data_IF_485636949113
#
_entry.id   IF_485636949113
#
_cell.length_a   1.000
_cell.length_b   1.000
_cell.length_c   1.000
_cell.angle_alpha   90.00
_cell.angle_beta   90.00
_cell.angle_gamma   90.00
#
_symmetry.space_group_name_H-M   'P 1'
#
loop_
_entity.id
_entity.type
_entity.pdbx_description
1 polymer ?
#
# COMPACT_ATOMS: atom_id res chain seq x y z
N UNK A 1 -38.09 -39.83 37.03
CA UNK A 1 -37.90 -40.76 37.90
C UNK A 1 -36.29 -41.26 37.84
N UNK A 2 -35.70 -41.05 38.68
CA UNK A 2 -34.79 -41.69 39.93
C UNK A 2 -33.69 -42.47 39.23
N UNK A 3 -32.36 -42.12 39.25
CA UNK A 3 -31.84 -41.42 39.90
C UNK A 3 -30.14 -42.39 40.01
N UNK A 4 -29.14 -41.36 39.91
CA UNK A 4 -27.59 -41.51 40.51
C UNK A 4 -27.82 -41.57 41.79
N UNK A 5 -26.38 -42.14 42.22
CA UNK A 5 -25.36 -41.65 43.13
C UNK A 5 -24.09 -42.29 42.68
N UNK A 6 -22.82 -41.38 43.10
CA UNK A 6 -22.12 -39.97 43.56
C UNK A 6 -20.85 -41.02 44.69
N UNK A 7 -19.77 -40.08 43.97
CA UNK A 7 -18.81 -39.70 44.34
C UNK A 7 -17.87 -40.32 45.35
N UNK A 8 -16.33 -40.14 45.86
CA UNK A 8 -15.87 -38.71 46.02
C UNK A 8 -14.37 -39.45 44.99
N UNK A 9 -13.43 -38.61 45.13
CA UNK A 9 -13.14 -36.84 45.42
C UNK A 9 -11.52 -37.11 45.10
N UNK A 10 -11.09 -35.72 44.37
CA UNK A 10 -10.09 -34.86 43.96
C UNK A 10 -9.11 -34.62 44.85
N UNK A 11 -7.77 -33.86 44.56
CA UNK A 11 -7.35 -32.85 43.49
C UNK A 11 -5.99 -33.07 43.27
N UNK A 12 -5.01 -32.46 42.09
CA UNK A 12 -4.45 -31.71 41.67
C UNK A 12 -3.91 -31.25 40.66
N UNK A 13 -4.39 -30.05 40.12
CA UNK A 13 -3.73 -28.52 40.32
C UNK A 13 -2.59 -28.84 39.95
N UNK A 14 -2.16 -28.12 38.92
CA UNK A 14 -1.00 -26.90 38.36
C UNK A 14 -1.41 -26.31 36.45
N UNK A 15 -1.50 -25.08 36.90
CA UNK A 15 -1.69 -24.68 35.81
C UNK A 15 -0.42 -24.72 34.76
N UNK A 16 -1.06 -24.41 33.60
CA UNK A 16 0.27 -23.72 32.04
C UNK A 16 0.04 -22.59 32.37
N UNK A 17 1.45 -22.01 32.48
CA UNK A 17 1.71 -20.33 32.44
C UNK A 17 1.50 -19.87 31.20
N UNK A 18 0.51 -18.68 30.97
CA UNK A 18 0.42 -18.17 29.96
C UNK A 18 2.22 -17.28 29.26
N UNK A 19 2.02 -17.81 28.28
CA UNK A 19 3.19 -17.35 27.38
C UNK A 19 3.71 -15.66 27.53
N UNK A 20 4.99 -15.19 28.56
CA UNK A 20 4.90 -13.67 28.68
C UNK A 20 5.86 -13.47 27.58
N UNK A 21 5.08 -12.28 26.49
CA UNK A 21 6.40 -12.12 25.88
C UNK A 21 7.21 -11.31 26.25
N UNK A 22 8.32 -11.21 26.33
CA UNK A 22 9.34 -10.45 26.83
C UNK A 22 9.46 -9.27 26.69
N UNK A 23 9.47 -8.66 27.57
CA UNK A 23 9.34 -7.02 27.27
C UNK A 23 11.15 -6.51 27.89
N UNK A 24 11.72 -6.09 27.07
CA UNK A 24 13.31 -5.35 27.18
C UNK A 24 13.32 -4.14 27.09
N UNK A 25 12.84 -3.10 28.44
CA UNK A 25 12.86 -1.72 28.20
C UNK A 25 14.48 -1.84 28.71
N UNK A 26 14.93 -0.94 27.47
CA UNK A 26 16.25 -0.19 28.05
C UNK A 26 16.50 0.96 28.18
N UNK A 27 17.00 0.80 29.77
CA UNK A 27 17.12 2.63 30.33
C UNK A 27 18.55 2.59 29.80
N UNK A 28 19.15 3.38 29.88
CA UNK A 28 20.44 4.27 29.21
C UNK A 28 20.96 5.03 28.63
N UNK A 29 20.92 5.68 30.19
CA UNK A 29 21.97 7.06 30.42
C UNK A 29 22.19 8.01 29.32
N UNK A 30 21.88 9.37 29.54
CA UNK A 30 22.54 10.48 29.07
C UNK A 30 23.89 10.31 29.84
N UNK A 31 25.15 10.63 29.02
CA UNK A 31 26.51 11.54 28.93
C UNK A 31 26.71 12.04 28.31
N UNK A 32 26.59 13.27 28.16
CA UNK A 32 27.58 14.77 27.14
C UNK A 32 28.75 14.59 27.27
N UNK A 33 29.37 15.45 26.45
CA UNK A 33 30.94 15.52 26.53
C UNK A 33 30.61 16.80 25.33
N UNK A 34 30.83 17.94 25.57
CA UNK A 34 31.00 19.22 25.07
C UNK A 34 32.32 19.80 24.81
N UNK A 35 33.16 20.45 23.80
CA UNK A 35 34.19 20.59 23.20
C UNK A 35 34.12 20.84 21.83
N UNK A 36 34.49 21.55 21.38
CA UNK A 36 35.03 23.04 21.19
C UNK A 36 35.91 23.72 20.72
N UNK A 37 35.34 24.70 19.50
CA UNK A 37 35.54 25.91 18.42
C UNK A 37 36.96 25.48 17.34
N UNK A 38 36.56 25.92 16.41
CA UNK A 38 37.77 26.07 14.95
C UNK A 38 37.41 26.68 13.93
N UNK A 39 37.15 27.63 13.79
CA UNK A 39 36.93 28.47 12.19
C UNK A 39 37.96 28.74 11.36
N UNK A 40 38.21 28.77 10.38
CA UNK A 40 38.74 30.12 10.02
C UNK A 40 37.58 30.63 8.56
N UNK A 41 37.45 32.55 8.68
CA UNK A 41 37.40 33.01 7.51
C UNK A 41 38.54 33.36 7.60
N UNK A 42 39.23 33.52 5.99
CA UNK A 42 38.40 34.42 5.11
C UNK A 42 39.05 34.80 3.75
N UNK A 43 38.70 34.95 2.77
CA UNK A 43 39.47 35.50 1.47
C UNK A 43 38.39 36.06 0.24
N UNK A 44 38.16 37.15 0.21
CA UNK A 44 37.24 37.75 -1.31
C UNK A 44 38.56 39.20 -1.90
N UNK A 45 38.52 38.37 -3.67
CA UNK A 45 38.51 39.78 -4.39
C UNK A 45 38.20 38.68 -6.00
N UNK A 46 37.80 39.73 -6.53
CA UNK A 46 38.11 39.83 -8.13
C UNK A 46 38.16 39.56 -9.24
N UNK A 47 37.28 39.83 -10.17
CA UNK A 47 37.00 40.31 -11.70
C UNK A 47 37.38 39.21 -12.43
N UNK A 48 36.32 39.50 -13.87
CA UNK A 48 35.82 38.75 -14.89
C UNK A 48 34.82 38.83 -15.73
N UNK A 49 34.09 39.88 -15.95
CA UNK A 49 33.07 39.71 -17.29
C UNK A 49 33.61 39.39 -18.56
N UNK A 50 32.76 38.44 -19.47
CA UNK A 50 32.61 38.21 -20.81
C UNK A 50 30.97 38.36 -20.71
N UNK A 51 31.01 38.98 -22.21
CA UNK A 51 29.21 39.35 -22.43
C UNK A 51 28.74 38.93 -23.79
N UNK A 52 27.71 38.08 -23.89
CA UNK A 52 26.87 38.51 -25.19
C UNK A 52 26.69 37.59 -25.92
N UNK A 53 25.57 36.94 -27.22
CA UNK A 53 24.47 38.04 -27.32
C UNK A 53 23.40 37.23 -27.22
N UNK A 54 22.01 37.45 -27.19
CA UNK A 54 21.50 38.23 -27.30
C UNK A 54 20.75 38.35 -29.41
N UNK A 55 19.74 37.46 -29.03
CA UNK A 55 18.60 38.04 -30.50
C UNK A 55 17.18 38.75 -29.86
N UNK A 56 17.17 39.61 -30.46
CA UNK A 56 15.51 40.78 -30.20
C UNK A 56 14.97 40.38 -31.14
N UNK A 57 13.66 39.99 -31.03
CA UNK A 57 12.75 40.46 -31.56
C UNK A 57 11.28 41.07 -31.08
N UNK A 58 10.54 42.16 -31.70
CA UNK A 58 9.77 42.76 -31.51
C UNK A 58 8.48 42.77 -32.34
N UNK A 59 7.34 43.06 -32.03
CA UNK A 59 6.38 42.66 -32.47
C UNK A 59 5.50 42.85 -33.94
N UNK A 60 4.35 42.10 -34.55
CA UNK A 60 3.33 42.70 -35.57
C UNK A 60 2.33 41.98 -35.30
N UNK A 61 0.97 42.16 -35.38
CA UNK A 61 -0.33 41.93 -35.61
C UNK A 61 -1.15 41.26 -34.87
N UNK A 62 -2.15 42.25 -34.24
CA UNK A 62 -3.94 42.03 -34.12
C UNK A 62 -3.99 41.52 -34.97
N UNK A 63 -5.30 40.57 -34.96
CA UNK A 63 -6.60 40.42 -35.20
C UNK A 63 -6.89 38.85 -35.17
N UNK A 64 -8.65 38.28 -35.19
CA UNK A 64 -9.12 37.15 -34.39
C UNK A 64 -9.28 36.43 -34.95
N UNK A 65 -9.29 35.31 -34.26
CA UNK A 65 -10.48 33.85 -35.01
C UNK A 65 -10.40 33.24 -33.56
N UNK A 66 -11.16 32.92 -32.24
CA UNK A 66 -11.54 32.23 -31.14
C UNK A 66 -12.21 30.99 -31.98
N UNK A 67 -11.00 29.87 -31.95
CA UNK A 67 -11.82 28.82 -31.55
C UNK A 67 -11.18 28.11 -30.46
N UNK A 68 -11.84 28.32 -29.77
CA UNK A 68 -12.44 27.19 -27.92
C UNK A 68 -12.22 26.13 -28.11
N UNK A 69 -10.92 25.95 -28.05
CA UNK A 69 -10.21 24.48 -27.89
C UNK A 69 -11.01 24.48 -26.73
N UNK A 70 -11.60 23.04 -26.43
CA UNK A 70 -11.88 22.67 -25.30
C UNK A 70 -10.49 21.79 -24.50
N UNK A 71 -10.30 22.98 -23.61
CA UNK A 71 -8.65 21.99 -23.39
C UNK A 71 -9.23 20.47 -22.24
N UNK A 72 -8.76 19.74 -22.98
CA UNK A 72 -8.95 17.81 -22.62
C UNK A 72 -8.24 18.38 -21.08
N UNK A 73 -8.99 18.05 -19.76
CA UNK A 73 -7.82 18.14 -18.58
C UNK A 73 -7.05 17.28 -19.12
N UNK A 74 -5.64 17.79 -18.67
CA UNK A 74 -4.49 17.63 -18.95
C UNK A 74 -4.28 16.25 -17.62
N UNK A 75 -4.97 15.06 -18.16
CA UNK A 75 -4.39 14.26 -16.94
C UNK A 75 -3.25 14.23 -16.54
N UNK A 76 -2.70 14.64 -15.21
CA UNK A 76 -1.34 14.94 -14.23
C UNK A 76 -0.62 13.27 -14.31
N UNK A 77 -0.19 12.35 -15.42
CA UNK A 77 0.30 11.27 -15.31
C UNK A 77 1.35 11.43 -13.99
N UNK A 78 1.24 10.99 -13.12
CA UNK A 78 1.87 10.68 -11.77
C UNK A 78 2.46 9.77 -12.27
N UNK A 79 4.18 9.48 -12.43
CA UNK A 79 5.11 8.87 -13.06
C UNK A 79 5.40 7.92 -12.14
N UNK A 80 5.04 7.70 -10.47
CA UNK A 80 5.46 6.91 -9.74
C UNK A 80 4.38 5.62 -10.07
N UNK A 81 2.99 5.55 -10.27
CA UNK A 81 2.09 5.05 -9.74
C UNK A 81 1.37 4.82 -11.48
N UNK A 82 1.16 3.85 -11.46
CA UNK A 82 0.82 2.58 -13.21
C UNK A 82 -0.45 1.95 -12.36
N UNK A 83 -1.74 2.22 -13.51
CA UNK A 83 -3.05 1.20 -12.77
C UNK A 83 -2.79 -0.17 -13.42
N UNK A 84 -2.95 -1.10 -13.21
CA UNK A 84 -3.23 -2.36 -13.92
C UNK A 84 -4.30 -3.12 -13.84
N UNK A 85 -5.07 -2.27 -12.96
CA UNK A 85 -6.46 -2.91 -13.36
C UNK A 85 -7.46 -1.14 -12.52
N UNK A 86 -8.43 -1.28 -13.40
CA UNK A 86 -9.68 -0.98 -12.73
C UNK A 86 -11.12 -1.61 -12.85
N UNK A 87 -11.84 -1.96 -11.68
CA UNK A 87 -12.77 -2.62 -11.38
C UNK A 87 -14.15 -2.08 -11.93
N UNK A 88 -14.72 -2.79 -12.72
CA UNK A 88 -16.54 -2.12 -12.98
C UNK A 88 -17.50 -1.72 -11.86
N UNK A 89 -18.41 -1.74 -11.71
CA UNK A 89 -19.83 -1.81 -11.45
C UNK A 89 -19.35 -0.76 -10.25
N UNK A 90 -18.92 0.03 -9.51
CA UNK A 90 -18.44 0.58 -8.44
C UNK A 90 -17.54 0.15 -7.61
N UNK A 91 -16.74 -1.72 -8.25
CA UNK A 91 -15.80 -2.45 -7.43
C UNK A 91 -16.21 -3.50 -7.07
N UNK A 92 -15.66 -4.79 -6.91
CA UNK A 92 -15.92 -5.67 -7.15
C UNK A 92 -15.89 -6.60 -5.54
N UNK A 93 -17.18 -7.09 -5.07
CA UNK A 93 -17.02 -7.85 -3.62
C UNK A 93 -16.09 -8.81 -4.04
N UNK A 94 -15.84 -10.16 -2.93
CA UNK A 94 -15.57 -10.68 -3.06
C UNK A 94 -15.78 -11.94 -3.87
N UNK A 95 -16.85 -12.03 -3.82
CA UNK A 95 -17.67 -13.31 -4.53
C UNK A 95 -17.92 -13.29 -5.86
N UNK A 96 -17.45 -12.10 -6.30
CA UNK A 96 -16.80 -12.15 -7.61
C UNK A 96 -15.32 -11.93 -8.24
N UNK A 97 -14.56 -12.54 -7.27
CA UNK A 97 -13.15 -12.69 -7.37
C UNK A 97 -12.55 -14.04 -6.91
N UNK A 98 -11.86 -14.46 -8.50
CA UNK A 98 -11.38 -15.67 -7.96
C UNK A 98 -9.87 -15.87 -8.04
N UNK A 99 -8.98 -16.53 -7.46
CA UNK A 99 -7.65 -16.60 -7.38
C UNK A 99 -6.88 -18.10 -8.08
N UNK A 100 -6.32 -18.16 -8.68
CA UNK A 100 -5.40 -18.97 -8.99
C UNK A 100 -3.77 -19.13 -8.35
N UNK A 101 -3.66 -19.51 -7.32
CA UNK A 101 -2.15 -20.01 -6.81
C UNK A 101 -1.54 -20.89 -7.62
N UNK A 102 -0.46 -20.51 -8.26
CA UNK A 102 0.56 -21.85 -9.31
C UNK A 102 1.91 -21.20 -8.65
N UNK A 103 2.93 -22.50 -8.39
CA UNK A 103 3.95 -22.14 -8.73
C UNK A 103 4.32 -21.40 -9.86
N UNK A 104 3.77 -21.86 -11.12
CA UNK A 104 3.78 -21.10 -12.45
C UNK A 104 3.84 -19.62 -12.28
N UNK A 105 3.64 -18.66 -11.36
CA UNK A 105 2.90 -17.74 -11.16
C UNK A 105 4.21 -16.80 -10.05
N UNK A 106 5.21 -18.18 -9.72
CA UNK A 106 6.48 -17.54 -8.82
C UNK A 106 7.57 -16.52 -9.65
N UNK A 107 8.45 -15.90 -8.76
CA UNK A 107 9.84 -15.44 -9.65
C UNK A 107 10.63 -16.36 -10.28
N UNK A 108 10.80 -16.05 -11.39
CA UNK A 108 12.19 -16.65 -12.16
C UNK A 108 13.40 -16.85 -11.58
N UNK A 109 14.19 -17.78 -10.99
CA UNK A 109 15.40 -18.01 -10.61
C UNK A 109 16.00 -16.42 -11.27
N UNK A 110 16.82 -16.09 -10.30
CA UNK A 110 17.88 -14.68 -11.07
C UNK A 110 19.08 -15.29 -11.92
N UNK A 111 19.60 -14.76 -13.31
CA UNK A 111 20.00 -15.32 -14.19
C UNK A 111 21.85 -15.95 -13.61
N UNK A 112 21.96 -15.44 -12.57
CA UNK A 112 23.80 -15.83 -11.48
C UNK A 112 23.57 -16.08 -10.13
N UNK A 113 22.18 -17.09 -9.68
CA UNK A 113 21.63 -17.63 -9.05
C UNK A 113 20.98 -16.42 -7.90
N UNK A 114 20.43 -17.49 -7.35
CA UNK A 114 19.83 -16.78 -5.51
C UNK A 114 20.73 -16.24 -4.62
N UNK A 115 21.72 -16.77 -4.78
CA UNK A 115 22.89 -16.26 -3.70
C UNK A 115 23.04 -15.03 -3.44
N UNK A 116 22.80 -14.41 -4.58
CA UNK A 116 22.87 -12.80 -4.40
C UNK A 116 21.65 -11.89 -3.67
N UNK A 117 20.51 -12.87 -3.62
CA UNK A 117 19.20 -12.66 -2.61
C UNK A 117 19.89 -12.92 -0.96
N UNK A 118 20.41 -14.09 -0.84
CA UNK A 118 21.13 -14.84 0.08
C UNK A 118 22.20 -13.66 1.20
N UNK A 119 22.86 -13.36 -0.18
CA UNK A 119 24.06 -12.69 0.25
C UNK A 119 23.40 -11.10 1.22
N UNK A 120 22.66 -10.31 0.12
CA UNK A 120 22.13 -9.57 0.61
C UNK A 120 21.10 -9.39 2.20
N UNK A 121 20.28 -10.61 2.21
CA UNK A 121 19.80 -10.81 3.56
C UNK A 121 20.82 -10.96 4.58
N UNK A 122 21.72 -11.75 4.55
CA UNK A 122 22.65 -12.00 5.63
C UNK A 122 23.63 -10.67 5.73
N UNK A 123 23.46 -9.83 4.78
CA UNK A 123 24.19 -8.74 5.22
C UNK A 123 23.48 -7.62 5.96
N UNK A 124 21.93 -7.68 5.36
CA UNK A 124 20.97 -6.78 6.28
C UNK A 124 20.93 -7.74 7.72
N UNK A 125 20.79 -8.95 8.37
CA UNK A 125 20.98 -9.49 9.14
C UNK A 125 21.77 -9.18 10.38
N UNK A 126 23.12 -9.03 9.84
CA UNK A 126 24.15 -8.75 10.31
C UNK A 126 24.13 -6.98 11.00
N UNK A 127 23.37 -5.96 10.43
CA UNK A 127 23.10 -4.80 10.91
C UNK A 127 22.21 -4.39 11.36
N UNK A 128 20.63 -5.40 11.23
CA UNK A 128 19.33 -4.82 11.88
C UNK A 128 19.01 -6.92 12.21
N UNK A 129 19.70 -7.50 13.29
CA UNK A 129 19.61 -9.07 14.01
C UNK A 129 18.35 -9.21 14.41
N UNK A 130 17.19 -8.07 14.10
CA UNK A 130 16.08 -8.40 15.39
C UNK A 130 14.98 -8.35 13.57
N UNK A 131 15.34 -8.44 12.55
CA UNK A 131 14.55 -8.59 11.37
C UNK A 131 14.18 -10.14 10.81
N UNK A 132 12.99 -10.47 10.40
CA UNK A 132 12.74 -11.91 10.41
C UNK A 132 12.19 -11.59 8.82
N UNK A 133 12.16 -12.74 8.32
CA UNK A 133 11.62 -12.99 7.08
C UNK A 133 10.10 -13.76 7.15
N UNK A 134 8.98 -13.45 5.94
CA UNK A 134 7.90 -13.99 5.96
C UNK A 134 7.18 -14.17 4.82
N UNK A 135 6.48 -14.88 4.56
CA UNK A 135 5.40 -15.27 3.19
C UNK A 135 4.65 -14.55 3.01
N UNK A 136 4.59 -14.27 1.88
CA UNK A 136 3.81 -13.24 1.39
C UNK A 136 3.04 -13.73 -0.42
N UNK A 137 1.94 -12.97 -0.33
CA UNK A 137 1.10 -13.33 -1.94
C UNK A 137 2.27 -12.38 -3.27
N UNK A 138 2.81 -13.20 -4.47
CA UNK A 138 3.17 -12.68 -5.86
C UNK A 138 1.92 -12.42 -6.54
N UNK A 139 1.86 -11.11 -6.81
CA UNK A 139 0.84 -10.70 -8.39
C UNK A 139 1.50 -10.95 -9.50
N UNK A 140 1.07 -12.07 -9.90
CA UNK A 140 1.61 -12.20 -11.54
C UNK A 140 0.93 -11.43 -12.72
N UNK A 141 -0.59 -11.90 -12.53
CA UNK A 141 -1.30 -11.18 -13.35
C UNK A 141 -2.47 -10.89 -13.10
N UNK A 142 -3.61 -10.11 -13.60
CA UNK A 142 -5.01 -10.05 -12.79
C UNK A 142 -5.46 -9.87 -14.37
N UNK A 143 -6.95 -10.55 -14.94
CA UNK A 143 -7.62 -10.62 -15.45
C UNK A 143 -9.34 -10.32 -15.47
N UNK A 144 -9.87 -9.23 -16.04
CA UNK A 144 -11.24 -9.09 -16.06
C UNK A 144 -11.91 -9.59 -17.21
N UNK A 145 -13.51 -10.42 -16.59
CA UNK A 145 -13.81 -10.91 -17.52
C UNK A 145 -14.90 -9.31 -18.43
N UNK A 146 -15.28 -10.56 -19.73
CA UNK A 146 -16.04 -9.41 -20.76
C UNK A 146 -17.38 -8.52 -19.27
N UNK A 147 -17.43 -7.04 -19.71
CA UNK A 147 -18.20 -6.19 -19.37
C UNK A 147 -19.49 -7.17 -19.43
N UNK A 148 -20.48 -7.36 -18.59
CA UNK A 148 -21.78 -8.26 -18.50
C UNK A 148 -22.26 -9.55 -18.37
N UNK A 149 -20.52 -9.96 -18.32
CA UNK A 149 -20.72 -11.59 -18.35
C UNK A 149 -21.56 -12.33 -17.01
N UNK A 150 -21.96 -13.55 -16.77
CA UNK A 150 -22.55 -14.06 -15.45
C UNK A 150 -21.04 -14.34 -15.01
N UNK A 151 -21.16 -14.47 -13.42
CA UNK A 151 -20.16 -15.28 -12.82
C UNK A 151 -19.25 -14.50 -12.33
N UNK A 152 -17.84 -15.42 -12.44
CA UNK A 152 -16.49 -14.46 -11.37
C UNK A 152 -16.50 -13.49 -12.62
N UNK A 153 -15.90 -12.02 -12.35
CA UNK A 153 -15.73 -10.70 -12.99
C UNK A 153 -14.52 -10.98 -13.39
N UNK A 154 -13.54 -11.61 -12.07
CA UNK A 154 -11.80 -11.05 -11.87
C UNK A 154 -11.16 -12.73 -11.76
N UNK A 155 -10.16 -12.85 -12.16
CA UNK A 155 -9.48 -14.01 -11.88
C UNK A 155 -7.94 -13.17 -11.80
N UNK A 156 -7.40 -13.52 -10.48
CA UNK A 156 -6.30 -13.07 -9.89
C UNK A 156 -4.90 -14.12 -10.05
N UNK A 157 -4.17 -14.19 -10.92
CA UNK A 157 -3.25 -15.36 -10.57
C UNK A 157 -1.77 -14.56 -10.01
N UNK A 158 -1.50 -16.02 -8.86
CA UNK A 158 -0.35 -15.74 -7.86
C UNK A 158 0.17 -16.99 -7.75
N UNK A 159 1.12 -16.02 -7.46
CA UNK A 159 2.60 -17.04 -6.86
C UNK A 159 2.62 -16.96 -5.45
N UNK A 160 4.16 -17.50 -4.67
CA UNK A 160 4.52 -16.98 -3.19
C UNK A 160 5.68 -16.04 -3.03
N UNK A 161 6.20 -15.55 -2.63
CA UNK A 161 7.11 -14.97 -2.24
C UNK A 161 7.53 -14.70 -1.14
N UNK A 162 9.17 -13.98 -0.41
CA UNK A 162 8.92 -13.59 0.96
C UNK A 162 9.45 -12.26 1.04
N UNK A 163 9.87 -11.53 1.76
CA UNK A 163 10.12 -9.93 2.22
C UNK A 163 11.63 -10.34 2.33
N UNK A 164 12.69 -11.45 2.24
CA UNK A 164 13.38 -11.54 2.24
C UNK A 164 14.10 -11.76 0.67
N UNK A 165 12.99 -12.05 -0.40
CA UNK A 165 12.86 -11.91 -1.39
C UNK A 165 12.68 -10.38 -2.49
N UNK A 166 11.81 -9.81 -1.73
CA UNK A 166 11.80 -8.66 -1.82
C UNK A 166 12.75 -7.32 -1.86
N UNK A 167 13.37 -7.33 -0.38
CA UNK A 167 14.79 -7.31 -0.13
C UNK A 167 15.89 -7.05 -1.47
N UNK A 168 16.12 -8.71 -1.57
CA UNK A 168 16.92 -8.54 -2.31
C UNK A 168 16.68 -8.48 -4.32
N UNK A 169 15.77 -7.95 -4.28
CA UNK A 169 15.03 -7.95 -5.89
C UNK A 169 14.42 -6.71 -6.27
N UNK A 170 13.42 -6.49 -5.57
CA UNK A 170 12.56 -5.05 -5.75
C UNK A 170 13.33 -3.70 -5.01
N UNK A 171 13.87 -3.87 -3.42
CA UNK A 171 14.55 -3.19 -3.13
C UNK A 171 16.02 -3.12 -3.12
N UNK A 172 16.66 -4.17 -4.06
CA UNK A 172 17.85 -3.77 -4.61
C UNK A 172 18.14 -2.26 -5.54
N UNK A 173 19.73 -2.14 -5.18
CA UNK A 173 19.82 -1.05 -6.32
C UNK A 173 19.66 -1.54 -7.50
N UNK A 174 20.03 -3.10 -7.97
CA UNK A 174 19.88 -3.58 -9.50
C UNK A 174 18.68 -3.85 -9.74
N UNK A 175 17.43 -3.14 -8.90
CA UNK A 175 16.35 -3.68 -9.55
C UNK A 175 15.77 -3.58 -10.94
N UNK A 176 16.12 -2.38 -11.54
CA UNK A 176 16.46 -1.88 -12.99
C UNK A 176 16.90 -2.57 -14.45
N UNK A 177 17.60 -3.06 -13.88
CA UNK A 177 18.74 -3.81 -14.48
C UNK A 177 17.82 -5.65 -14.68
N UNK A 178 17.65 -5.84 -13.34
CA UNK A 178 16.51 -7.07 -13.41
C UNK A 178 15.28 -7.06 -14.04
N UNK A 179 14.57 -5.68 -14.32
CA UNK A 179 13.66 -5.61 -15.33
C UNK A 179 14.15 -5.71 -16.21
N UNK A 180 14.88 -5.03 -16.97
CA UNK A 180 15.48 -5.05 -18.32
C UNK A 180 15.91 -6.31 -18.88
N UNK A 181 16.61 -7.44 -17.99
CA UNK A 181 16.71 -8.63 -17.76
C UNK A 181 15.66 -9.99 -18.27
N UNK A 182 14.59 -9.07 -16.89
CA UNK A 182 13.43 -10.20 -17.30
C UNK A 182 12.76 -9.36 -18.81
N UNK A 183 12.84 -8.51 -19.25
CA UNK A 183 12.00 -8.03 -20.35
C UNK A 183 12.86 -8.99 -21.37
N UNK A 184 14.43 -9.22 -21.75
CA UNK A 184 15.05 -9.87 -22.52
C UNK A 184 14.65 -11.14 -22.23
N UNK A 185 14.98 -11.59 -20.83
CA UNK A 185 14.50 -13.26 -20.95
C UNK A 185 13.66 -14.04 -21.13
N UNK A 186 12.31 -13.20 -20.93
CA UNK A 186 11.19 -13.60 -20.71
C UNK A 186 10.19 -12.74 -21.40
N UNK A 187 10.15 -11.72 -21.93
CA UNK A 187 9.08 -10.47 -22.54
C UNK A 187 8.48 -10.32 -21.40
N UNK A 188 9.05 -10.00 -20.02
CA UNK A 188 8.49 -9.76 -18.59
C UNK A 188 9.11 -8.98 -17.87
N UNK A 189 9.08 -7.54 -17.30
CA UNK A 189 10.15 -6.90 -16.67
C UNK A 189 9.78 -7.14 -15.24
N UNK A 190 9.01 -8.07 -15.01
CA UNK A 190 8.71 -8.57 -13.31
C UNK A 190 9.07 -9.66 -13.20
N UNK A 191 9.66 -10.66 -14.14
CA UNK A 191 9.59 -11.93 -13.91
C UNK A 191 11.31 -12.39 -12.72
N UNK A 192 11.82 -11.72 -12.77
CA UNK A 192 13.06 -11.52 -11.53
C UNK A 192 12.61 -11.17 -10.52
N UNK A 193 11.66 -10.32 -10.56
CA UNK A 193 11.20 -9.54 -9.04
C UNK A 193 10.21 -10.60 -8.30
N UNK A 194 10.26 -10.53 -7.03
CA UNK A 194 9.37 -10.94 -5.67
C UNK A 194 8.17 -10.32 -5.76
N UNK A 195 8.00 -8.97 -5.96
CA UNK A 195 6.72 -8.16 -6.32
C UNK A 195 5.68 -9.15 -5.47
N UNK A 196 5.63 -8.53 -3.63
CA UNK A 196 4.98 -8.61 -2.96
C UNK A 196 3.40 -8.06 -3.07
N UNK A 197 2.33 -8.45 -3.21
CA UNK A 197 1.41 -8.02 -3.65
C UNK A 197 0.79 -7.23 -2.06
N UNK A 198 0.23 -5.68 -2.22
CA UNK A 198 -0.02 -5.28 -0.95
C UNK A 198 -1.52 -5.25 -0.95
N UNK A 199 -2.09 -4.76 0.19
CA UNK A 199 -3.71 -4.45 0.24
C UNK A 199 -3.49 -2.56 0.78
N UNK A 200 -4.76 -1.98 0.13
CA UNK A 200 -5.01 -0.84 1.07
C UNK A 200 -6.12 -0.43 0.55
N UNK A 201 -6.64 0.80 1.61
CA UNK A 201 -7.96 0.97 1.99
C UNK A 201 -8.38 2.22 1.89
N UNK A 202 -9.16 2.85 0.87
CA UNK A 202 -10.00 4.38 0.72
C UNK A 202 -11.27 3.80 1.84
N UNK A 203 -10.79 3.93 2.85
CA UNK A 203 -11.71 4.08 4.30
C UNK A 203 -12.44 5.50 4.25
N UNK A 204 -13.49 5.24 4.34
CA UNK A 204 -14.76 6.37 4.45
C UNK A 204 -15.50 6.20 5.40
N UNK A 205 -15.59 7.59 6.15
CA UNK A 205 -16.73 7.64 7.61
C UNK A 205 -18.14 7.70 7.45
N UNK A 206 -18.91 7.88 8.31
CA UNK A 206 -20.01 8.37 8.09
C UNK A 206 -20.55 10.06 7.79
N UNK A 207 -19.44 10.75 7.88
CA UNK A 207 -19.79 11.93 8.06
C UNK A 207 -19.20 12.18 6.58
N UNK A 208 -18.83 11.33 5.28
CA UNK A 208 -18.57 11.71 4.12
C UNK A 208 -16.83 12.20 4.29
N UNK A 209 -15.89 11.33 4.90
CA UNK A 209 -14.30 11.64 4.95
C UNK A 209 -13.90 10.82 4.77
N UNK A 210 -12.28 10.82 3.85
CA UNK A 210 -11.84 9.21 3.90
C UNK A 210 -10.30 9.20 4.99
N UNK A 211 -9.97 8.45 5.43
CA UNK A 211 -9.29 8.40 6.68
C UNK A 211 -7.76 8.31 5.88
N UNK A 212 -6.35 9.14 5.97
CA UNK A 212 -5.02 8.78 5.60
C UNK A 212 -3.98 8.64 7.32
N UNK A 213 -3.12 8.56 7.26
CA UNK A 213 -2.24 8.33 8.27
C UNK A 213 -0.97 8.89 7.88
N UNK A 214 -0.57 9.47 8.78
CA UNK A 214 1.21 10.03 8.55
C UNK A 214 1.90 8.52 9.45
N UNK A 215 3.07 8.12 8.17
CA UNK A 215 3.74 7.31 8.45
C UNK A 215 5.15 7.87 9.62
N UNK A 216 5.15 6.99 10.55
CA UNK A 216 5.97 7.21 11.15
C UNK A 216 8.07 7.39 10.37
N UNK A 217 8.82 8.53 10.80
CA UNK A 217 10.09 8.53 9.72
C UNK A 217 10.85 7.50 10.53
N UNK A 218 10.37 6.51 11.08
CA UNK A 218 11.47 5.27 11.33
C UNK A 218 11.54 4.21 10.76
N UNK A 219 9.87 4.16 10.07
CA UNK A 219 9.64 3.16 9.14
C UNK A 219 10.87 2.60 7.67
N UNK A 220 10.86 1.81 7.24
CA UNK A 220 11.70 1.70 5.84
C UNK A 220 11.32 1.95 4.92
N UNK A 221 10.25 1.81 4.64
CA UNK A 221 9.86 2.53 3.59
C UNK A 221 8.56 3.51 3.36
N UNK A 222 8.71 4.24 2.68
CA UNK A 222 7.95 5.89 2.35
C UNK A 222 7.89 6.49 4.11
N UNK A 223 9.10 6.96 4.34
CA UNK A 223 9.47 7.07 5.94
C UNK A 223 8.98 8.87 5.91
N UNK A 224 7.83 9.13 6.98
CA UNK A 224 7.25 10.24 6.96
C UNK A 224 5.85 11.00 5.94
N UNK A 225 5.57 10.06 5.03
CA UNK A 225 4.68 10.45 3.85
C UNK A 225 3.24 9.84 4.67
N UNK A 226 2.26 10.26 4.07
CA UNK A 226 1.35 10.28 3.62
C UNK A 226 0.46 8.59 3.47
N UNK A 227 -0.26 7.87 4.17
CA UNK A 227 -0.62 7.05 3.61
C UNK A 227 -1.63 6.50 3.97
N UNK A 228 -2.41 5.11 3.15
CA UNK A 228 -3.85 4.89 3.51
C UNK A 228 -4.12 3.90 4.74
N UNK A 229 -4.67 3.48 5.40
CA UNK A 229 -4.75 1.67 6.14
C UNK A 229 -4.44 0.48 5.25
N UNK A 230 -3.35 0.01 5.37
CA UNK A 230 -3.46 -0.86 4.15
C UNK A 230 -1.72 -2.00 4.93
N UNK A 231 -1.57 -2.85 4.56
CA UNK A 231 -0.73 -3.64 4.69
C UNK A 231 -0.21 -4.80 3.43
N UNK A 232 0.85 -5.80 3.53
CA UNK A 232 1.26 -7.22 3.22
C UNK A 232 0.39 -8.10 3.48
N UNK A 233 -0.14 -8.73 3.06
CA UNK A 233 -1.26 -10.33 3.59
C UNK A 233 -0.31 -11.10 3.67
N UNK A 234 -0.17 -12.05 4.82
CA UNK A 234 0.56 -13.37 5.13
C UNK A 234 0.27 -14.66 4.57
N UNK A 235 0.52 -15.73 3.77
CA UNK A 235 -0.15 -16.59 3.41
C UNK A 235 -0.21 -17.44 4.84
N UNK A 236 0.34 -17.27 5.48
CA UNK A 236 0.45 -18.03 7.00
C UNK A 236 -0.73 -17.83 7.79
N UNK A 237 -1.44 -17.05 7.35
CA UNK A 237 -3.16 -16.70 8.30
C UNK A 237 -4.12 -18.25 7.45
N UNK A 238 -3.46 -18.37 6.87
CA UNK A 238 -4.43 -19.01 5.96
C UNK A 238 -4.07 -20.69 6.34
N UNK A 239 -2.58 -21.25 6.37
CA UNK A 239 -2.10 -22.24 6.55
C UNK A 239 -0.76 -21.81 8.11
N UNK A 240 -1.18 -22.13 9.02
CA UNK A 240 -0.44 -22.68 10.61
C UNK A 240 0.86 -23.46 10.20
N UNK A 241 2.33 -22.68 10.00
CA UNK A 241 3.39 -24.22 9.62
C UNK A 241 4.09 -22.54 8.93
N UNK A 242 5.79 -23.32 9.25
CA UNK A 242 6.73 -22.20 8.96
C UNK A 242 6.84 -21.57 7.45
N UNK A 243 6.05 -22.62 6.60
CA UNK A 243 5.95 -22.85 5.42
C UNK A 243 5.27 -23.04 4.36
N UNK A 244 4.21 -21.78 4.10
CA UNK A 244 3.01 -22.24 2.96
C UNK A 244 3.40 -22.80 1.64
N UNK A 245 2.24 -24.04 0.96
CA UNK A 245 2.64 -24.34 -0.10
C UNK A 245 1.22 -23.97 -0.75
N UNK A 246 1.88 -24.30 -2.45
CA UNK A 246 0.49 -23.37 -3.30
C UNK A 246 -0.65 -24.51 -2.95
N UNK A 247 -0.48 -25.80 -3.35
CA UNK A 247 -1.53 -26.94 -3.01
C UNK A 247 -2.10 -26.83 -1.84
N UNK A 248 -1.92 -26.52 -0.65
CA UNK A 248 -2.66 -26.06 0.45
C UNK A 248 -3.43 -24.89 0.68
N UNK A 249 -3.32 -24.08 0.11
CA UNK A 249 -4.18 -22.45 -0.78
C UNK A 249 -5.11 -22.54 -1.72
N UNK A 250 -6.34 -23.16 -1.35
CA UNK A 250 -7.46 -23.39 -2.42
C UNK A 250 -7.47 -21.68 -2.73
N UNK A 251 -7.86 -21.33 -4.10
CA UNK A 251 -8.22 -20.11 -4.36
C UNK A 251 -9.00 -19.38 -3.67
N UNK A 252 -10.11 -20.06 -3.08
CA UNK A 252 -11.52 -19.40 -2.67
C UNK A 252 -10.85 -18.76 -0.77
N UNK A 253 -9.89 -19.38 -0.49
CA UNK A 253 -9.63 -19.32 0.29
C UNK A 253 -8.91 -18.03 0.65
N UNK A 254 -7.39 -17.69 -0.28
CA UNK A 254 -6.71 -16.86 -0.66
C UNK A 254 -7.50 -15.11 -0.86
N UNK A 255 -8.76 -15.56 -1.74
CA UNK A 255 -9.40 -13.89 -1.98
C UNK A 255 -10.13 -14.15 -0.75
N UNK A 256 -10.57 -14.77 0.02
CA UNK A 256 -11.20 -14.66 1.76
C UNK A 256 -10.21 -13.88 2.72
N UNK A 257 -8.60 -14.50 2.25
CA UNK A 257 -7.29 -13.93 3.00
C UNK A 257 -6.91 -12.46 2.54
N UNK A 258 -7.23 -11.51 1.57
CA UNK A 258 -6.91 -10.45 0.85
C UNK A 258 -8.07 -9.59 1.01
N UNK A 259 -9.34 -10.29 1.13
CA UNK A 259 -10.71 -9.41 1.74
C UNK A 259 -10.55 -9.32 3.35
N UNK A 260 -10.12 -9.91 4.36
CA UNK A 260 -10.19 -10.28 5.61
C UNK A 260 -9.04 -9.16 6.06
N UNK A 261 -7.77 -9.46 5.16
CA UNK A 261 -6.25 -8.31 5.95
C UNK A 261 -6.42 -6.93 5.92
N UNK A 262 -7.77 -7.07 4.68
CA UNK A 262 -7.05 -4.96 4.80
C UNK A 262 -8.27 -5.07 5.76
N UNK A 263 -9.68 -5.66 6.61
CA UNK A 263 -10.18 -5.28 7.25
C UNK A 263 -8.96 -5.68 9.27
N UNK A 264 -8.70 -6.36 9.09
CA UNK A 264 -7.55 -6.37 10.27
C UNK A 264 -6.69 -5.62 10.28
N UNK A 265 -6.06 -4.86 8.55
CA UNK A 265 -5.02 -3.96 9.24
C UNK A 265 -5.75 -2.56 9.60
N UNK A 266 -7.22 -2.39 8.94
CA UNK A 266 -7.93 -1.03 9.60
C UNK A 266 -8.51 -0.90 11.34
N UNK A 267 -8.52 -2.48 11.33
CA UNK A 267 -8.60 -2.69 13.16
C UNK A 267 -7.49 -2.73 13.84
N UNK A 268 -5.84 -3.32 13.37
CA UNK A 268 -4.88 -3.00 14.03
C UNK A 268 -4.57 -1.70 14.15
N UNK A 269 -4.25 -1.12 13.20
CA UNK A 269 -3.51 0.45 12.73
C UNK A 269 -4.78 1.53 13.47
N UNK A 270 -6.00 1.39 12.76
CA UNK A 270 -6.68 2.38 13.24
C UNK A 270 -7.29 2.05 14.50
N UNK A 271 -7.41 1.08 14.82
CA UNK A 271 -8.46 0.40 16.37
C UNK A 271 -9.98 0.93 16.20
N UNK A 272 -10.27 0.57 14.64
CA UNK A 272 -11.85 0.56 14.88
C UNK A 272 -11.99 -1.16 14.95
N UNK A 273 -13.52 -1.22 15.79
CA UNK A 273 -14.25 -2.28 16.12
C UNK A 273 -14.51 -2.61 14.89
N UNK A 274 -14.41 -4.40 14.25
CA UNK A 274 -14.42 -5.10 13.33
C UNK A 274 -16.10 -4.59 12.70
N UNK A 275 -17.06 -4.83 13.73
CA UNK A 275 -18.30 -4.68 13.17
C UNK A 275 -18.91 -3.27 13.13
N UNK A 276 -17.69 -2.38 13.02
CA UNK A 276 -18.08 -0.80 12.52
C UNK A 276 -18.08 -0.93 10.97
N UNK A 277 -17.51 -1.88 10.02
CA UNK A 277 -16.88 -1.37 8.91
C UNK A 277 -17.55 -2.42 7.72
N UNK A 278 -18.25 -2.33 6.91
CA UNK A 278 -18.62 -2.57 5.63
C UNK A 278 -17.81 -4.03 5.14
N UNK A 279 -18.38 -4.66 4.51
CA UNK A 279 -17.10 -6.13 3.73
C UNK A 279 -16.95 -5.08 2.79
N UNK A 280 -15.21 -5.59 2.30
CA UNK A 280 -14.72 -4.61 1.15
C UNK A 280 -15.28 -4.52 -0.09
N UNK A 281 -15.10 -3.52 -1.02
CA UNK A 281 -15.25 -3.66 -2.43
C UNK A 281 -13.80 -3.44 -3.33
N UNK A 282 -13.44 -4.45 -3.96
CA UNK A 282 -11.85 -4.42 -4.42
C UNK A 282 -12.20 -3.13 -5.90
N UNK A 283 -11.64 -2.16 -5.92
CA UNK A 283 -11.38 -1.10 -6.63
C UNK A 283 -10.52 -1.26 -8.04
N UNK A 284 -9.59 -2.14 -7.58
CA UNK A 284 -8.24 -2.30 -8.66
C UNK A 284 -6.93 -2.47 -8.04
N UNK A 285 -6.36 -2.43 -8.78
CA UNK A 285 -4.43 -2.70 -8.85
C UNK A 285 -4.29 -1.46 -9.06
N UNK A 286 -3.14 -0.76 -7.88
CA UNK A 286 -1.99 0.22 -8.50
C UNK A 286 -1.14 -0.30 -8.31
N UNK A 287 0.22 -0.18 -9.46
CA UNK A 287 1.60 -0.29 -9.12
C UNK A 287 2.59 0.87 -8.50
N UNK A 288 3.49 0.61 -7.75
CA UNK A 288 4.50 1.69 -7.06
C UNK A 288 5.51 1.26 -8.34
N UNK A 289 5.69 2.50 -8.71
CA UNK A 289 6.74 2.10 -10.09
C UNK A 289 8.54 2.60 -9.40
N UNK A 290 8.43 3.29 -7.94
CA UNK A 290 9.47 3.71 -6.66
C UNK A 290 9.74 2.45 -6.43
N UNK A 291 9.21 1.18 -6.49
CA UNK A 291 9.54 -0.01 -5.69
C UNK A 291 9.61 -0.98 -6.40
N UNK A 292 10.10 -0.88 -7.93
CA UNK A 292 10.12 -1.36 -9.34
C UNK A 292 8.93 -2.25 -9.99
N UNK A 293 8.16 -1.01 -9.56
CA UNK A 293 6.85 -1.79 -10.31
C UNK A 293 5.62 -2.63 -9.22
N UNK A 294 6.33 -3.03 -8.02
CA UNK A 294 5.36 -4.03 -6.86
C UNK A 294 4.18 -3.39 -7.05
N UNK A 295 2.99 -4.35 -6.69
CA UNK A 295 1.71 -4.09 -6.86
C UNK A 295 0.89 -3.96 -5.62
N UNK A 296 0.07 -3.01 -5.71
CA UNK A 296 -1.27 -3.31 -4.16
C UNK A 296 -2.64 -3.35 -4.55
N UNK A 297 -3.74 -4.46 -4.34
CA UNK A 297 -5.05 -4.43 -4.35
C UNK A 297 -5.70 -3.42 -3.47
N UNK A 298 -6.66 -2.48 -4.19
CA UNK A 298 -7.16 -1.29 -3.77
C UNK A 298 -8.52 -1.05 -3.10
N UNK A 299 -9.18 -1.41 -2.01
CA UNK A 299 -10.16 -1.17 -1.83
C UNK A 299 -10.66 -0.09 -1.12
N UNK A 300 -12.54 -0.37 -1.69
CA UNK A 300 -13.25 0.49 -0.16
C UNK A 300 -13.91 -0.26 0.66
N UNK A 301 -14.02 0.56 1.50
CA UNK A 301 -14.48 0.24 3.12
C UNK A 301 -14.98 1.80 3.46
N UNK A 302 -16.39 1.01 3.94
CA UNK A 302 -17.23 2.03 4.79
C UNK A 302 -17.13 1.52 6.46
N UNK A 303 -16.99 2.81 6.89
CA UNK A 303 -17.66 2.93 8.45
C UNK A 303 -18.34 3.43 9.07
N UNK A 304 -18.96 2.47 9.77
CA UNK A 304 -20.33 3.32 10.52
C UNK A 304 -20.22 4.48 11.72
N UNK A 305 -18.48 4.74 11.91
CA UNK A 305 -18.29 5.88 13.03
C UNK A 305 -18.37 7.03 12.11
N UNK A 306 -17.90 8.63 12.40
CA UNK A 306 -17.66 9.55 11.93
C UNK A 306 -16.02 9.89 12.61
N UNK A 307 -15.99 10.70 11.52
CA UNK A 307 -14.47 11.66 11.72
C UNK A 307 -14.16 11.48 13.24
N UNK A 308 -14.88 12.25 13.54
CA UNK A 308 -14.47 11.92 15.20
C UNK A 308 -14.30 11.26 15.97
N UNK A 309 -15.06 10.06 16.02
CA UNK A 309 -15.31 8.89 16.86
C UNK A 309 -14.00 7.73 16.16
N UNK A 310 -13.69 8.34 15.14
CA UNK A 310 -12.89 7.19 14.17
C UNK A 310 -11.14 7.61 15.17
N UNK A 311 -11.04 9.33 15.26
CA UNK A 311 -9.75 9.97 15.76
C UNK A 311 -10.12 9.32 16.96
N UNK A 312 -11.04 9.41 17.89
CA UNK A 312 -11.34 9.17 19.50
C UNK A 312 -10.37 7.75 19.21
N UNK A 313 -11.05 6.47 18.94
CA UNK A 313 -10.65 5.12 18.36
C UNK A 313 -8.87 5.14 18.26
N UNK A 314 -8.55 5.39 17.16
CA UNK A 314 -7.07 5.66 16.57
C UNK A 314 -6.18 6.12 17.96
N UNK A 315 -6.78 7.55 18.96
CA UNK A 315 -6.01 7.90 19.94
C UNK A 315 -6.00 6.97 21.35
N UNK A 316 -6.88 6.33 21.32
CA UNK A 316 -7.21 5.12 22.25
C UNK A 316 -6.42 3.84 22.13
N UNK A 317 -5.95 3.76 21.05
CA UNK A 317 -5.00 2.34 21.19
C UNK A 317 -3.40 2.52 21.60
N UNK A 318 -3.49 3.99 22.17
CA UNK A 318 -2.36 3.46 22.72
C UNK A 318 -1.01 3.91 22.04
N UNK A 319 0.04 3.48 22.90
CA UNK A 319 1.48 4.12 22.14
C UNK A 319 2.20 2.86 21.29
N UNK A 320 1.16 1.38 21.27
CA UNK A 320 1.48 0.52 20.31
C UNK A 320 1.04 0.31 19.08
N UNK A 321 0.88 1.72 18.39
CA UNK A 321 0.87 1.88 16.96
C UNK A 321 1.65 2.38 16.58
N UNK A 322 2.67 1.85 16.12
CA UNK A 322 4.01 2.16 16.17
C UNK A 322 4.22 2.60 14.64
N UNK A 323 3.43 2.50 13.77
CA UNK A 323 3.62 2.46 12.33
C UNK A 323 3.53 3.78 12.19
N UNK A 324 2.23 4.26 12.27
CA UNK A 324 1.97 5.87 11.78
C UNK A 324 1.78 6.34 13.15
N UNK A 325 1.73 8.30 13.06
CA UNK A 325 2.25 9.38 14.06
C UNK A 325 1.17 10.24 14.31
N UNK A 326 -0.11 9.64 12.85
CA UNK A 326 -1.16 10.43 13.49
C UNK A 326 -2.72 10.35 12.20
N UNK A 327 -3.42 10.82 12.65
CA UNK A 327 -4.87 10.45 11.31
C UNK A 327 -5.19 11.50 11.10
N UNK A 328 -5.22 11.45 9.34
CA UNK A 328 -5.83 13.00 8.84
C UNK A 328 -6.87 12.44 8.31
N UNK A 329 -7.95 13.63 8.19
CA UNK A 329 -9.14 13.79 7.20
C UNK A 329 -9.40 14.60 6.24
N UNK A 330 -9.89 13.87 5.08
CA UNK A 330 -10.24 15.08 4.06
C UNK A 330 -11.99 14.20 3.32
N UNK A 331 -12.54 15.48 3.22
CA UNK A 331 -13.57 15.57 2.68
C UNK A 331 -13.87 14.88 1.32
N UNK A 332 -14.56 13.76 1.10
CA UNK A 332 -14.84 13.22 0.14
C UNK A 332 -15.02 14.04 -1.35
N UNK A 333 -15.43 14.94 -1.10
CA UNK A 333 -15.94 16.11 -2.05
C UNK A 333 -14.25 16.72 -2.54
N UNK A 334 -13.33 16.93 -1.86
CA UNK A 334 -12.05 17.56 -1.67
C UNK A 334 -11.04 17.04 -2.03
N UNK A 335 -11.42 15.37 -1.62
CA UNK A 335 -10.62 14.00 -2.18
C UNK A 335 -10.81 14.10 -4.04
N UNK A 336 -11.93 14.87 -4.42
CA UNK A 336 -11.73 14.50 -6.24
C UNK A 336 -10.84 15.49 -7.09
N UNK A 337 -9.90 16.90 -6.12
CA UNK A 337 -8.96 17.49 -6.16
C UNK A 337 -7.48 17.17 -5.34
N UNK A 338 -7.21 16.38 -5.03
CA UNK A 338 -6.58 15.71 -4.16
C UNK A 338 -5.16 16.30 -4.87
N UNK A 339 -5.32 15.76 -6.02
CA UNK A 339 -4.10 15.80 -7.05
C UNK A 339 -3.31 17.09 -7.30
N UNK A 340 -4.23 17.92 -7.10
CA UNK A 340 -3.98 19.62 -7.49
C UNK A 340 -3.73 20.52 -5.94
N UNK A 341 -3.86 19.50 -4.78
CA UNK A 341 -3.55 20.10 -3.39
C UNK A 341 -1.74 19.65 -3.02
N UNK A 342 -0.79 20.45 -1.96
CA UNK A 342 0.43 20.27 -1.85
C UNK A 342 0.20 18.48 -0.87
N UNK A 343 -0.91 18.20 -0.53
CA UNK A 343 -0.70 17.05 -0.16
C UNK A 343 -0.81 16.14 -0.80
N UNK A 344 -0.82 15.79 -2.06
CA UNK A 344 -0.64 15.01 -3.23
C UNK A 344 1.15 14.75 -3.42
N UNK A 345 1.75 15.89 -2.94
CA UNK A 345 3.47 15.44 -2.72
C UNK A 345 3.65 14.69 -2.07
N UNK A 346 2.99 14.90 -0.99
CA UNK A 346 3.23 14.12 0.39
C UNK A 346 2.66 12.71 0.69
N UNK A 347 1.64 12.06 -0.60
CA UNK A 347 1.09 10.79 -0.69
C UNK A 347 2.22 9.73 -0.74
N UNK A 348 2.10 8.59 0.00
CA UNK A 348 2.74 7.52 -1.20
C UNK A 348 2.49 6.97 -2.18
N UNK A 349 3.42 6.29 -3.10
CA UNK A 349 2.78 5.96 -4.13
C UNK A 349 1.26 4.56 -3.91
N UNK A 350 1.38 4.01 -3.35
CA UNK A 350 0.18 2.79 -2.98
C UNK A 350 -1.09 4.00 -2.19
N UNK A 351 -0.76 4.66 -1.60
CA UNK A 351 -1.67 5.92 -1.52
C UNK A 351 -2.32 6.82 -2.74
N UNK A 352 -1.49 7.12 -3.29
CA UNK A 352 -1.86 7.59 -4.58
C UNK A 352 -2.57 6.76 -5.26
N UNK A 353 -2.55 6.17 -5.48
CA UNK A 353 -2.90 4.51 -6.55
C UNK A 353 -4.42 4.36 -5.90
N UNK A 354 -4.91 4.36 -4.63
CA UNK A 354 -6.13 4.04 -3.83
C UNK A 354 -6.98 5.30 -4.09
N UNK A 355 -6.46 6.09 -4.27
CA UNK A 355 -7.28 8.01 -4.10
C UNK A 355 -7.77 7.86 -5.87
N UNK A 356 -6.28 7.62 -7.07
CA UNK A 356 -6.85 7.64 -8.08
C UNK A 356 -8.09 6.76 -8.57
N UNK A 357 -8.09 5.49 -7.92
CA UNK A 357 -9.45 4.31 -8.02
C UNK A 357 -10.08 4.85 -7.51
N UNK A 358 -10.31 5.50 -6.13
CA UNK A 358 -11.37 5.56 -5.98
C UNK A 358 -12.44 6.79 -6.57
N UNK A 359 -11.64 7.85 -6.68
CA UNK A 359 -12.34 8.55 -7.62
C UNK A 359 -12.71 8.49 -8.61
N UNK A 360 -12.39 7.24 -9.66
CA UNK A 360 -12.48 6.60 -10.91
C UNK A 360 -13.92 5.44 -10.94
N UNK A 361 -13.66 4.76 -9.96
CA UNK A 361 -14.58 3.71 -9.65
C UNK A 361 -15.90 4.23 -8.68
N UNK A 362 -15.63 4.89 -7.54
CA UNK A 362 -16.31 5.47 -6.26
C UNK A 362 -17.24 7.18 -6.64
N UNK A 363 -16.17 7.97 -7.14
CA UNK A 363 -16.52 9.28 -7.06
C UNK A 363 -17.33 9.88 -7.84
N UNK A 364 -16.95 8.35 -9.63
CA UNK A 364 -17.41 9.34 -10.66
C UNK A 364 -18.91 8.96 -10.77
N UNK A 365 -20.19 9.38 -10.84
CA UNK A 365 -21.28 9.19 -10.68
C UNK A 365 -21.84 8.67 -12.20
N UNK A 366 -22.37 7.46 -12.64
CA UNK A 366 -22.88 6.97 -13.79
C UNK A 366 -24.30 7.28 -14.25
N UNK A 367 -24.99 7.77 -12.76
CA UNK A 367 -26.52 7.84 -13.55
C UNK A 367 -26.64 9.81 -13.26
N UNK A 368 -27.80 10.01 -13.73
CA UNK A 368 -28.38 11.13 -14.41
C UNK A 368 -28.32 12.55 -12.93
N UNK A 369 -28.83 11.77 -11.83
CA UNK A 369 -29.66 12.47 -10.69
C UNK A 369 -28.10 12.94 -9.76
N UNK A 370 -27.16 12.42 -10.22
CA UNK A 370 -25.98 12.41 -9.57
C UNK A 370 -24.83 13.61 -10.52
N UNK A 371 -24.97 13.62 -11.74
CA UNK A 371 -23.98 14.35 -12.46
C UNK A 371 -24.83 15.13 -12.67
N UNK A 372 -25.72 15.94 -11.86
CA UNK A 372 -26.15 17.21 -12.26
C UNK A 372 -25.73 18.32 -12.30
N UNK A 373 -25.28 19.50 -12.58
CA UNK A 373 -24.03 20.70 -12.21
C UNK A 373 -23.83 20.95 -10.20
N UNK A 374 -24.96 21.10 -9.69
CA UNK A 374 -25.66 21.02 -8.71
C UNK A 374 -24.90 20.33 -7.74
N UNK A 375 -24.26 19.14 -7.99
CA UNK A 375 -23.79 17.73 -6.98
C UNK A 375 -22.59 17.45 -7.85
N UNK A 376 -22.66 17.80 -8.91
CA UNK A 376 -21.18 18.07 -9.76
C UNK A 376 -20.65 18.99 -10.39
N UNK A 377 -19.82 19.96 -9.36
CA UNK A 377 -20.05 21.25 -10.17
C UNK A 377 -18.69 21.53 -11.25
N UNK A 378 -18.91 22.13 -12.54
CA UNK A 378 -18.27 21.86 -13.75
C UNK A 378 -17.10 22.55 -13.81
N UNK A 379 -15.78 21.64 -13.94
CA UNK A 379 -14.20 22.41 -14.06
C UNK A 379 -14.25 23.86 -14.38
#
# INVERSE_FOLDING_TARGET
MVGMPGRPGHPAGLGAPAGKKGRFTAQGVVRGVEKGCGYPQEVCDRRGQLRSPGVVVAPLGDRPGSILRQSCPVQIMDPEVTLLLQCPGGGLPREQVQAELSPAHDRRPLPGGDEAITAIWETRLKAQPWLFNAPKFRLHSATLAPIGSRGPQLLLRLGLTSYRDFLGTNWSSSAAWLRQQGATNWGDTQAYLADPLGVGAALATADDFLVFLRRSRQVAEAPGLVDVPGGHPEPQALCPGDSPQHQDLAGELVVRELFSSVLQEICDEVNLPLLTLSQPLLLGIARNETSAGRASAEFYVQCSLTSEQVRKHYLSGGPEAHESTGIIFVETQNVRRLQETEMWAELCPSAKGAIILYNRVQGSPTGAALGSPALLPPL
#
